data_IF_862515563216
#
_entry.id   IF_862515563216
#
_cell.length_a   1.000
_cell.length_b   1.000
_cell.length_c   1.000
_cell.angle_alpha   90.00
_cell.angle_beta   90.00
_cell.angle_gamma   90.00
#
_symmetry.space_group_name_H-M   'P 1'
#
loop_
_entity.id
_entity.type
_entity.pdbx_description
1 polymer ?
#
# COMPACT_ATOMS: atom_id res chain seq x y z
N UNK A 1 -2.90 20.37 22.52
CA UNK A 1 -2.08 21.63 22.19
C UNK A 1 -1.40 21.01 20.88
N UNK A 2 -2.16 21.81 19.75
CA UNK A 2 -1.23 21.66 18.38
C UNK A 2 0.03 22.39 18.33
N UNK A 3 0.81 21.96 17.36
CA UNK A 3 2.25 22.29 16.95
C UNK A 3 2.03 23.60 15.78
N UNK A 4 1.97 24.81 16.62
CA UNK A 4 2.17 25.84 15.38
C UNK A 4 3.19 25.71 14.78
N UNK A 5 3.48 26.04 13.41
CA UNK A 5 4.58 26.40 12.31
C UNK A 5 4.60 27.34 11.47
N UNK A 6 5.49 28.42 11.94
CA UNK A 6 5.46 29.97 10.81
C UNK A 6 5.82 29.04 9.80
N UNK A 7 5.28 30.18 9.02
CA UNK A 7 6.08 29.92 7.09
C UNK A 7 7.11 29.41 6.48
N UNK A 8 8.02 29.90 7.51
CA UNK A 8 9.45 29.47 7.28
C UNK A 8 9.47 28.19 7.65
N UNK A 9 9.40 27.57 8.79
CA UNK A 9 9.19 26.24 9.17
C UNK A 9 8.59 25.17 8.29
N UNK A 10 7.36 25.56 7.66
CA UNK A 10 6.41 24.50 7.35
C UNK A 10 7.01 24.53 5.80
N UNK A 11 7.25 25.47 5.05
CA UNK A 11 7.61 25.92 3.58
C UNK A 11 9.16 25.29 3.42
N UNK A 12 10.13 24.98 4.66
CA UNK A 12 11.26 24.42 4.67
C UNK A 12 11.09 22.96 5.06
N UNK A 13 10.06 22.88 5.54
CA UNK A 13 9.96 21.05 5.72
C UNK A 13 9.15 20.61 4.21
N UNK A 14 8.37 21.04 3.90
CA UNK A 14 7.74 20.60 2.54
C UNK A 14 8.96 20.55 1.25
N UNK A 15 9.40 21.60 1.45
CA UNK A 15 10.75 21.34 0.30
C UNK A 15 11.63 20.15 0.36
N UNK A 16 12.28 20.03 1.41
CA UNK A 16 12.86 18.77 2.19
C UNK A 16 12.19 17.76 1.64
N UNK A 17 10.68 17.71 1.82
CA UNK A 17 10.23 16.31 1.78
C UNK A 17 10.30 16.20 -0.12
N UNK A 18 9.50 17.05 -0.40
CA UNK A 18 9.61 17.11 -2.05
C UNK A 18 11.36 16.26 -2.76
N UNK A 19 11.79 16.95 -2.02
CA UNK A 19 13.04 16.93 -2.72
C UNK A 19 14.16 14.97 -2.00
N UNK A 20 13.52 14.83 -0.98
CA UNK A 20 13.74 13.35 -0.26
C UNK A 20 12.84 12.77 -1.30
N UNK A 21 11.51 12.57 -1.76
CA UNK A 21 10.88 11.85 -2.58
C UNK A 21 11.59 12.03 -3.74
N UNK A 22 11.89 13.07 -4.71
CA UNK A 22 12.24 13.23 -6.01
C UNK A 22 13.37 12.44 -5.90
N UNK A 23 14.55 11.93 -5.16
CA UNK A 23 15.20 10.86 -5.17
C UNK A 23 14.89 9.57 -5.91
N UNK A 24 13.71 9.25 -5.93
CA UNK A 24 13.04 8.54 -6.41
C UNK A 24 12.02 8.28 -7.13
N UNK A 25 11.55 9.58 -7.06
CA UNK A 25 10.27 9.94 -8.70
C UNK A 25 10.53 10.10 -9.67
N UNK A 26 11.91 11.28 -9.63
CA UNK A 26 12.62 11.66 -10.73
C UNK A 26 13.15 10.60 -11.61
N UNK A 27 13.94 9.40 -11.03
CA UNK A 27 14.73 8.10 -11.94
C UNK A 27 13.16 7.92 -12.24
N UNK A 28 12.23 7.39 -12.13
CA UNK A 28 11.09 7.20 -13.04
C UNK A 28 10.54 7.75 -13.98
N UNK A 29 10.50 9.10 -14.00
CA UNK A 29 9.85 9.81 -14.80
C UNK A 29 11.31 9.90 -16.21
N UNK A 30 12.32 10.01 -15.50
CA UNK A 30 13.12 9.39 -16.68
C UNK A 30 13.09 8.28 -17.36
N UNK A 31 13.14 7.09 -16.77
CA UNK A 31 12.51 5.74 -17.46
C UNK A 31 11.77 6.20 -18.25
N UNK A 32 10.00 6.70 -17.47
CA UNK A 32 9.11 6.48 -18.34
C UNK A 32 9.52 7.20 -20.02
N UNK A 33 9.79 8.72 -19.68
CA UNK A 33 10.33 9.38 -20.77
C UNK A 33 10.90 8.58 -21.71
N UNK A 34 12.13 7.65 -21.58
CA UNK A 34 13.20 6.97 -22.39
C UNK A 34 12.65 5.98 -22.75
N UNK A 35 11.30 4.93 -22.50
CA UNK A 35 10.52 3.78 -22.77
C UNK A 35 11.75 2.71 -21.66
N UNK A 36 12.46 3.20 -21.03
CA UNK A 36 12.95 2.09 -20.22
C UNK A 36 12.69 1.85 -18.96
N UNK A 37 12.57 0.64 -18.52
CA UNK A 37 11.90 0.07 -17.47
C UNK A 37 13.09 -0.79 -16.23
N UNK A 38 12.30 -0.73 -14.96
CA UNK A 38 13.39 -1.11 -14.11
C UNK A 38 12.36 -2.35 -13.15
N UNK A 39 12.45 -3.19 -12.99
CA UNK A 39 11.88 -4.11 -12.62
C UNK A 39 10.97 -4.37 -11.03
N UNK A 40 12.11 -4.01 -10.22
CA UNK A 40 11.78 -3.25 -9.16
C UNK A 40 11.78 -2.33 -8.50
N UNK A 41 12.34 -0.83 -8.80
CA UNK A 41 11.73 0.44 -8.84
C UNK A 41 10.54 1.09 -9.23
N UNK A 42 10.16 0.43 -9.97
CA UNK A 42 8.17 1.21 -11.35
C UNK A 42 7.96 0.15 -10.77
N UNK A 43 7.87 -0.86 -9.04
CA UNK A 43 6.86 -1.51 -8.96
C UNK A 43 5.95 -0.54 -8.05
N UNK A 44 6.81 0.19 -7.35
CA UNK A 44 5.21 0.93 -6.48
C UNK A 44 4.45 1.46 -7.50
N UNK A 45 4.60 1.99 -8.76
CA UNK A 45 4.31 2.92 -9.48
C UNK A 45 3.36 2.41 -10.35
N UNK A 46 3.56 0.81 -10.93
CA UNK A 46 3.20 0.18 -11.64
C UNK A 46 1.72 -0.76 -10.85
N UNK A 47 2.42 -1.97 -9.45
CA UNK A 47 1.72 -2.55 -8.65
C UNK A 47 0.43 -1.34 -7.75
N UNK A 48 1.44 -0.72 -7.13
CA UNK A 48 0.15 -0.09 -6.37
C UNK A 48 -0.65 1.19 -7.29
N UNK A 49 0.12 1.67 -8.02
CA UNK A 49 -1.05 2.75 -8.85
C UNK A 49 -0.65 4.30 -8.33
N UNK A 50 0.26 4.20 -7.32
CA UNK A 50 0.69 5.92 -6.57
C UNK A 50 1.39 6.53 -7.89
N UNK A 51 0.57 7.64 -7.88
CA UNK A 51 0.93 8.69 -8.58
C UNK A 51 2.21 9.12 -8.23
N UNK A 52 3.31 9.40 -8.60
CA UNK A 52 4.16 10.43 -8.11
C UNK A 52 3.81 11.62 -7.57
N UNK A 53 3.17 12.46 -8.50
CA UNK A 53 2.86 13.86 -7.47
C UNK A 53 2.38 13.96 -6.78
N UNK A 54 1.63 12.82 -6.13
CA UNK A 54 1.08 12.50 -4.61
C UNK A 54 1.72 11.94 -3.88
N UNK A 55 3.62 11.43 -4.06
CA UNK A 55 3.88 11.03 -2.88
C UNK A 55 4.95 12.26 -2.73
N UNK A 56 5.26 13.28 -3.99
CA UNK A 56 6.18 14.21 -3.72
C UNK A 56 5.41 15.57 -3.20
N UNK A 57 3.98 15.44 -2.27
CA UNK A 57 3.45 16.35 -1.89
C UNK A 57 2.91 16.24 -0.37
N UNK A 58 3.74 17.27 0.63
CA UNK A 58 3.56 17.37 1.69
C UNK A 58 2.58 17.58 2.41
N UNK A 59 1.92 17.09 3.92
CA UNK A 59 1.19 17.62 4.14
C UNK A 59 1.48 17.26 5.61
N UNK A 60 0.88 18.37 6.52
CA UNK A 60 1.42 19.00 8.09
C UNK A 60 1.02 17.45 8.81
N UNK A 61 0.23 16.90 8.74
CA UNK A 61 -0.32 15.79 9.77
C UNK A 61 -1.97 16.22 10.81
N UNK A 62 -1.98 15.61 11.36
CA UNK A 62 -3.28 16.30 12.65
C UNK A 62 -2.59 16.87 13.47
N UNK A 63 -3.05 18.20 13.97
CA UNK A 63 -2.49 18.97 15.52
C UNK A 63 -1.31 19.82 14.85
N UNK A 64 -1.06 20.01 13.85
CA UNK A 64 -0.46 21.02 13.00
C UNK A 64 -0.67 22.30 12.31
N UNK A 65 -0.66 23.03 12.82
CA UNK A 65 -1.70 24.35 12.55
C UNK A 65 -0.58 25.12 11.36
N UNK A 66 -0.44 25.96 10.28
CA UNK A 66 0.58 26.50 9.00
C UNK A 66 0.36 27.84 9.33
N UNK A 67 1.08 28.83 9.92
CA UNK A 67 0.99 29.89 9.91
C UNK A 67 1.28 30.33 8.54
N UNK A 68 0.98 31.99 8.07
CA UNK A 68 1.12 32.72 6.58
C UNK A 68 0.33 32.62 6.12
N UNK A 69 0.27 33.22 4.88
CA UNK A 69 -0.75 33.67 4.31
C UNK A 69 -0.69 32.40 3.12
N UNK A 70 0.89 32.18 2.45
CA UNK A 70 1.02 30.66 1.79
C UNK A 70 0.24 29.53 1.86
N UNK A 71 -0.44 29.59 3.78
CA UNK A 71 -1.01 28.06 3.73
C UNK A 71 -2.18 28.23 3.61
N UNK A 72 -2.91 28.99 2.92
CA UNK A 72 -4.32 29.28 2.12
C UNK A 72 -4.16 28.32 1.23
N UNK A 73 -3.00 27.77 0.56
CA UNK A 73 -3.01 27.16 -0.66
C UNK A 73 -3.49 25.55 -0.62
N UNK A 74 -3.65 25.40 1.20
CA UNK A 74 -3.99 24.48 2.02
C UNK A 74 -5.74 23.96 2.09
N UNK A 75 -6.25 25.28 1.73
CA UNK A 75 -7.85 25.32 1.64
C UNK A 75 -8.44 25.19 0.35
N UNK A 76 -7.60 24.29 -1.02
CA UNK A 76 -8.12 23.68 -2.35
C UNK A 76 -8.10 22.37 -1.52
N UNK A 77 -8.11 21.81 -0.54
CA UNK A 77 -8.33 20.45 0.05
C UNK A 77 -9.64 20.53 0.95
N UNK A 78 -10.97 19.89 0.31
CA UNK A 78 -12.27 19.68 1.29
C UNK A 78 -11.83 19.83 3.32
N UNK A 79 -10.63 18.60 3.46
CA UNK A 79 -10.27 17.94 5.06
C UNK A 79 -8.91 19.26 5.10
N UNK A 80 -9.04 20.65 5.05
CA UNK A 80 -8.54 21.63 5.63
C UNK A 80 -9.42 22.75 5.97
N UNK A 81 -9.10 23.25 6.91
CA UNK A 81 -9.85 24.36 7.57
C UNK A 81 -9.56 25.80 8.01
N UNK A 82 -9.82 26.56 7.66
CA UNK A 82 -8.67 27.73 8.07
C UNK A 82 -8.87 28.31 9.89
N UNK A 83 -8.48 28.69 10.96
CA UNK A 83 -8.48 29.18 12.28
C UNK A 83 -7.77 30.40 12.26
N UNK A 84 -7.71 31.06 13.53
CA UNK A 84 -7.45 31.89 14.23
C UNK A 84 -5.68 31.82 14.36
N UNK A 85 -5.45 30.98 14.41
CA UNK A 85 -3.95 30.70 14.49
C UNK A 85 -3.13 30.43 13.12
N UNK A 86 -4.04 30.15 11.83
CA UNK A 86 -3.76 29.88 10.78
C UNK A 86 -4.49 28.88 9.93
N UNK A 87 -4.23 28.01 9.11
CA UNK A 87 -4.60 26.35 8.29
C UNK A 87 -4.13 24.96 9.22
N UNK A 88 -5.12 24.30 9.18
CA UNK A 88 -4.87 23.00 9.62
C UNK A 88 -5.64 22.06 9.23
N UNK A 89 -5.25 20.79 9.25
CA UNK A 89 -6.14 19.39 8.96
C UNK A 89 -7.47 19.18 10.00
N UNK A 90 -8.68 19.76 9.32
CA UNK A 90 -9.79 19.09 9.95
C UNK A 90 -9.97 17.72 10.17
N UNK A 91 -9.49 17.34 11.48
CA UNK A 91 -9.31 15.93 11.81
C UNK A 91 -11.10 14.98 11.70
N UNK A 92 -11.50 15.91 12.33
CA UNK A 92 -13.34 15.63 12.60
C UNK A 92 -14.42 14.87 10.60
N UNK A 93 -13.77 16.44 10.40
CA UNK A 93 -14.08 16.15 8.52
C UNK A 93 -13.29 14.93 8.16
N UNK A 94 -12.23 15.14 8.07
CA UNK A 94 -11.23 13.73 7.64
C UNK A 94 -12.02 12.40 7.98
N UNK A 95 -11.90 12.30 9.36
CA UNK A 95 -12.46 10.94 10.21
C UNK A 95 -14.10 10.48 9.39
N UNK A 96 -14.67 11.67 9.14
CA UNK A 96 -16.27 11.46 8.85
C UNK A 96 -15.95 10.88 7.81
N UNK A 97 -15.42 11.43 6.65
CA UNK A 97 -15.01 11.56 5.05
C UNK A 97 -14.51 9.81 5.09
N UNK A 98 -13.93 9.29 5.86
CA UNK A 98 -12.87 8.11 6.02
C UNK A 98 -13.60 7.36 7.00
N UNK A 99 -14.38 7.39 7.66
CA UNK A 99 -15.07 6.52 9.25
C UNK A 99 -15.11 4.76 8.15
N UNK A 100 -15.75 4.86 7.15
CA UNK A 100 -15.46 3.16 6.46
C UNK A 100 -14.61 2.56 6.52
N UNK A 101 -13.12 3.37 6.18
CA UNK A 101 -11.81 3.17 5.55
C UNK A 101 -11.00 2.79 6.60
N UNK A 102 -11.54 3.66 8.33
CA UNK A 102 -10.49 3.63 9.51
C UNK A 102 -11.58 2.43 9.92
N UNK A 103 -12.61 2.54 10.11
CA UNK A 103 -13.38 1.54 10.67
C UNK A 103 -12.95 0.06 10.17
N UNK A 104 -12.84 -0.31 8.94
CA UNK A 104 -12.20 -1.40 8.03
C UNK A 104 -11.01 -2.15 8.83
N UNK A 105 -10.05 -0.83 8.54
CA UNK A 105 -8.44 -1.02 8.93
C UNK A 105 -8.51 -1.13 10.11
N UNK A 106 -9.10 -0.37 10.94
CA UNK A 106 -9.54 -1.20 12.61
C UNK A 106 -9.50 -2.25 13.08
N UNK A 107 -10.57 -2.73 12.16
CA UNK A 107 -11.39 -3.94 12.48
C UNK A 107 -10.21 -5.42 12.27
N UNK A 108 -9.63 -5.24 10.67
CA UNK A 108 -8.52 -6.11 10.20
C UNK A 108 -7.52 -6.21 11.16
N UNK A 109 -6.70 -4.68 11.24
CA UNK A 109 -5.50 -4.53 12.09
C UNK A 109 -5.60 -5.29 13.63
N UNK A 110 -6.53 -5.09 14.26
CA UNK A 110 -7.29 -5.15 15.53
C UNK A 110 -7.32 -6.97 15.76
N UNK A 111 -8.29 -7.49 14.59
CA UNK A 111 -8.25 -9.03 14.55
C UNK A 111 -6.82 -9.77 13.92
N UNK A 112 -6.00 -9.46 13.13
CA UNK A 112 -5.02 -9.85 12.90
C UNK A 112 -3.92 -9.86 14.04
N UNK A 113 -3.95 -8.82 14.51
CA UNK A 113 -2.82 -8.56 15.65
C UNK A 113 -3.25 -9.82 17.07
N UNK A 114 -4.59 -10.00 17.16
CA UNK A 114 -5.27 -10.98 18.05
C UNK A 114 -4.93 -12.18 17.95
N UNK A 115 -4.35 -12.75 16.87
CA UNK A 115 -4.73 -14.33 15.97
C UNK A 115 -3.12 -14.80 16.43
N UNK A 116 -2.78 -16.26 16.54
CA UNK A 116 -1.48 -16.70 16.62
C UNK A 116 -1.11 -16.30 14.75
N UNK A 117 0.38 -16.32 14.80
CA UNK A 117 0.78 -16.46 13.46
C UNK A 117 0.64 -18.04 12.66
N UNK A 118 0.28 -17.99 11.66
CA UNK A 118 0.80 -19.27 10.94
C UNK A 118 1.81 -18.68 10.03
N UNK A 119 3.15 -20.06 10.59
CA UNK A 119 4.20 -19.41 9.94
C UNK A 119 4.58 -20.54 9.08
N UNK A 120 3.36 -21.59 8.58
CA UNK A 120 3.77 -22.98 7.19
C UNK A 120 3.24 -22.33 6.05
N UNK A 121 3.19 -21.29 5.57
CA UNK A 121 2.83 -20.81 4.39
C UNK A 121 3.97 -21.07 3.66
N UNK A 122 5.21 -20.72 3.79
CA UNK A 122 6.56 -20.98 2.64
C UNK A 122 6.48 -20.35 1.62
N UNK A 123 5.77 -19.27 1.23
CA UNK A 123 5.44 -18.74 0.03
C UNK A 123 4.72 -19.34 -0.99
N UNK A 124 4.20 -20.41 -0.50
CA UNK A 124 2.96 -21.29 -1.61
C UNK A 124 2.36 -20.93 -2.30
N UNK A 125 1.91 -19.15 -2.17
CA UNK A 125 0.85 -18.63 -2.56
C UNK A 125 1.30 -17.81 -3.71
N UNK A 126 2.76 -17.30 -3.63
CA UNK A 126 3.31 -17.49 -5.31
C UNK A 126 3.51 -18.87 -6.35
N UNK A 127 3.54 -19.81 -5.94
CA UNK A 127 3.47 -20.95 -6.88
C UNK A 127 2.14 -21.60 -7.22
N UNK A 128 0.95 -21.14 -6.57
CA UNK A 128 -0.30 -21.01 -6.30
C UNK A 128 -1.13 -19.88 -7.45
N UNK A 129 -0.01 -18.71 -7.64
CA UNK A 129 -0.38 -17.73 -8.55
C UNK A 129 -0.15 -18.04 -10.28
N UNK A 130 0.83 -19.19 -10.31
CA UNK A 130 1.53 -19.32 -11.40
C UNK A 130 1.03 -21.20 -12.20
N UNK A 131 0.47 -21.69 -10.98
CA UNK A 131 0.65 -23.31 -11.19
C UNK A 131 -0.65 -23.34 -12.81
N UNK A 132 0.00 -24.42 -12.99
CA UNK A 132 -0.54 -24.83 -14.75
C UNK A 132 -0.78 -23.92 -15.81
N UNK A 133 0.48 -22.41 -15.36
CA UNK A 133 0.88 -22.10 -16.28
C UNK A 133 1.93 -21.80 -17.02
N UNK A 134 1.74 -21.97 -18.57
CA UNK A 134 2.40 -22.08 -19.48
C UNK A 134 3.41 -20.94 -19.25
N UNK A 135 4.89 -20.48 -19.60
CA UNK A 135 5.87 -19.45 -19.38
C UNK A 135 5.25 -18.40 -20.00
N UNK A 136 5.00 -18.56 -21.32
CA UNK A 136 3.96 -17.27 -21.81
C UNK A 136 2.58 -16.45 -21.34
N UNK A 137 2.11 -17.04 -20.75
CA UNK A 137 1.00 -16.71 -19.23
C UNK A 137 1.31 -16.25 -18.44
N UNK A 138 2.65 -16.34 -18.33
CA UNK A 138 3.58 -15.72 -16.97
C UNK A 138 3.27 -14.16 -17.04
N UNK A 139 2.80 -13.43 -15.93
CA UNK A 139 2.90 -12.28 -16.03
C UNK A 139 4.10 -11.12 -15.93
N UNK A 140 5.05 -12.25 -15.77
CA UNK A 140 6.63 -11.39 -15.51
C UNK A 140 7.47 -12.40 -16.57
N UNK A 141 7.18 -13.15 -17.44
CA UNK A 141 8.01 -14.73 -18.51
C UNK A 141 9.02 -14.00 -19.19
N UNK A 142 9.74 -12.66 -18.79
CA UNK A 142 10.86 -12.37 -19.35
C UNK A 142 11.68 -12.89 -18.08
N UNK A 143 11.69 -13.42 -17.14
CA UNK A 143 12.12 -14.23 -15.69
C UNK A 143 11.66 -15.59 -15.69
N UNK A 144 12.26 -16.61 -16.21
CA UNK A 144 12.14 -18.04 -16.24
C UNK A 144 11.78 -18.15 -14.99
N UNK A 145 10.67 -19.34 -14.90
CA UNK A 145 10.69 -20.01 -13.27
C UNK A 145 11.89 -20.76 -13.06
N UNK A 146 12.02 -20.57 -12.01
CA UNK A 146 13.14 -21.44 -11.55
C UNK A 146 13.26 -23.01 -11.11
N UNK A 147 11.80 -23.45 -11.08
CA UNK A 147 11.75 -24.75 -11.52
C UNK A 147 11.44 -25.06 -12.57
N UNK A 148 10.69 -24.38 -13.62
CA UNK A 148 9.79 -24.27 -14.61
C UNK A 148 8.37 -24.75 -14.42
N UNK A 149 7.38 -24.47 -14.63
CA UNK A 149 6.42 -25.37 -15.04
C UNK A 149 6.13 -26.32 -14.24
N UNK A 150 6.61 -27.33 -14.37
CA UNK A 150 6.06 -28.98 -14.20
C UNK A 150 7.14 -28.88 -12.31
N UNK A 151 7.94 -28.41 -12.07
CA UNK A 151 8.41 -28.61 -10.67
C UNK A 151 7.72 -27.40 -10.24
N UNK A 152 6.99 -26.19 -10.34
CA UNK A 152 5.99 -25.68 -9.46
C UNK A 152 4.81 -25.91 -9.87
N UNK A 153 4.69 -26.86 -10.71
CA UNK A 153 3.35 -27.69 -10.13
C UNK A 153 3.54 -28.91 -9.05
N UNK A 154 4.58 -29.36 -9.30
CA UNK A 154 4.53 -30.34 -8.51
C UNK A 154 4.58 -30.20 -6.83
N UNK A 155 5.20 -28.48 -6.43
CA UNK A 155 5.66 -28.04 -5.00
C UNK A 155 3.82 -28.07 -5.07
N UNK A 156 2.90 -27.05 -5.61
CA UNK A 156 1.94 -27.44 -5.51
C UNK A 156 0.83 -27.84 -4.76
N UNK A 157 1.27 -29.22 -5.73
CA UNK A 157 0.30 -30.36 -5.94
C UNK A 157 0.60 -31.19 -4.50
N UNK A 158 1.91 -31.30 -3.90
CA UNK A 158 2.99 -31.68 -2.72
C UNK A 158 2.68 -31.23 -1.38
N UNK A 159 2.43 -29.86 -1.42
CA UNK A 159 2.04 -28.70 -0.40
C UNK A 159 0.94 -28.51 -0.15
N UNK A 160 0.82 -28.51 1.42
CA UNK A 160 -0.67 -27.55 1.97
C UNK A 160 -1.04 -26.30 1.75
N UNK A 161 -1.12 -25.74 0.48
CA UNK A 161 -1.85 -24.57 0.38
C UNK A 161 -2.88 -23.88 1.26
N UNK A 162 -2.73 -22.80 1.94
CA UNK A 162 -3.35 -22.69 3.18
C UNK A 162 -3.30 -21.12 3.60
N UNK A 163 -3.11 -19.85 2.08
CA UNK A 163 -3.46 -18.72 1.99
C UNK A 163 -4.14 -18.27 2.68
N UNK A 164 -4.43 -17.07 3.81
CA UNK A 164 -5.70 -16.98 4.62
C UNK A 164 -5.91 -15.18 3.64
N UNK A 165 -4.86 -14.56 2.89
CA UNK A 165 -4.97 -13.32 2.70
C UNK A 165 -5.17 -12.99 1.37
N UNK A 166 -6.51 -12.45 1.58
CA UNK A 166 -7.46 -12.21 0.28
C UNK A 166 -6.60 -11.60 -0.84
N UNK A 167 -6.14 -10.42 -0.61
CA UNK A 167 -5.17 -9.92 -1.90
C UNK A 167 -4.10 -10.34 -2.40
N UNK A 168 -4.04 -11.58 -2.21
CA UNK A 168 -3.00 -12.50 -2.71
C UNK A 168 -3.95 -13.63 -3.15
N UNK A 169 -4.55 -14.75 -2.47
CA UNK A 169 -5.66 -15.73 -3.23
C UNK A 169 -6.13 -15.01 -4.61
N UNK A 170 -6.82 -13.46 -4.40
CA UNK A 170 -7.62 -13.58 -5.53
C UNK A 170 -7.08 -13.81 -6.83
N UNK A 171 -5.34 -13.77 -6.97
CA UNK A 171 -4.46 -13.44 -8.03
C UNK A 171 -4.18 -15.22 -8.20
N UNK A 172 -4.99 -16.72 -7.42
CA UNK A 172 -4.61 -17.79 -7.76
C UNK A 172 -5.08 -17.83 -9.49
N UNK A 173 -4.20 -19.25 -9.74
CA UNK A 173 -4.96 -19.76 -11.25
C UNK A 173 -6.34 -20.04 -10.84
N UNK A 174 -7.15 -20.38 -11.71
CA UNK A 174 -8.80 -21.26 -11.48
C UNK A 174 -8.15 -22.63 -11.08
N UNK A 175 -7.30 -22.93 -11.51
CA UNK A 175 -6.87 -24.89 -10.85
C UNK A 175 -6.77 -24.49 -9.53
N UNK A 176 -5.69 -23.50 -9.21
CA UNK A 176 -5.39 -23.55 -7.80
C UNK A 176 -5.95 -23.28 -6.58
N UNK A 177 -7.28 -22.29 -6.74
CA UNK A 177 -8.20 -22.04 -5.74
C UNK A 177 -8.78 -23.09 -4.92
N UNK A 178 -9.02 -24.28 -5.70
CA UNK A 178 -9.40 -25.10 -4.67
C UNK A 178 -8.70 -25.92 -4.10
N UNK A 179 -7.02 -26.21 -4.39
CA UNK A 179 -6.37 -26.49 -3.91
C UNK A 179 -5.83 -25.77 -2.38
N UNK A 180 -6.58 -24.93 -2.01
CA UNK A 180 -6.23 -23.84 -1.15
C UNK A 180 -7.17 -24.14 -0.26
N UNK A 181 -6.53 -24.51 1.46
CA UNK A 181 -7.19 -25.16 2.58
C UNK A 181 -8.58 -24.04 3.02
N UNK A 182 -8.23 -22.58 2.67
CA UNK A 182 -8.72 -21.58 2.86
C UNK A 182 -9.51 -21.21 1.25
N UNK A 183 -10.83 -20.38 1.75
CA UNK A 183 -11.60 -20.25 0.60
C UNK A 183 -11.39 -18.31 0.84
N UNK A 184 -10.58 -17.62 0.75
CA UNK A 184 -11.04 -16.18 1.28
C UNK A 184 -11.84 -15.46 0.13
N UNK A 185 -12.63 -14.47 0.84
CA UNK A 185 -13.06 -13.84 0.13
C UNK A 185 -12.97 -12.03 0.91
N UNK A 186 -13.66 -11.12 0.19
CA UNK A 186 -13.44 -9.82 0.76
C UNK A 186 -13.70 -9.07 1.45
N UNK A 187 -15.71 -10.28 2.01
CA UNK A 187 -16.19 -10.20 3.26
C UNK A 187 -15.36 -10.90 4.46
N UNK A 188 -14.68 -11.84 4.04
CA UNK A 188 -14.09 -12.93 5.04
C UNK A 188 -12.57 -12.44 5.91
N UNK A 189 -12.02 -11.39 4.33
CA UNK A 189 -10.90 -10.78 4.88
C UNK A 189 -10.25 -10.59 6.54
N UNK A 190 -11.15 -10.20 7.16
CA UNK A 190 -10.91 -10.04 8.37
C UNK A 190 -10.93 -11.19 9.18
N UNK A 191 -11.83 -12.11 9.06
CA UNK A 191 -11.64 -13.10 9.99
C UNK A 191 -10.51 -14.21 9.96
N UNK A 192 -9.79 -14.49 8.29
CA UNK A 192 -8.84 -14.89 7.74
C UNK A 192 -7.36 -14.39 7.61
N UNK A 193 -7.35 -13.12 7.74
CA UNK A 193 -6.19 -12.30 7.73
C UNK A 193 -5.25 -12.85 9.33
N UNK A 194 -4.12 -12.95 8.98
CA UNK A 194 -3.23 -13.11 10.11
C UNK A 194 -1.83 -12.74 10.33
N UNK A 195 -1.13 -12.66 11.30
CA UNK A 195 0.22 -12.06 11.51
C UNK A 195 1.62 -12.51 10.91
N UNK A 196 0.97 -13.84 10.68
CA UNK A 196 2.56 -14.41 10.27
C UNK A 196 2.89 -14.38 8.69
N UNK A 197 1.59 -13.77 7.67
CA UNK A 197 2.25 -13.64 6.49
C UNK A 197 2.64 -12.37 6.26
N UNK A 198 3.52 -12.43 5.35
CA UNK A 198 4.00 -11.48 4.45
C UNK A 198 3.25 -10.31 4.06
N UNK A 199 2.10 -10.89 3.44
CA UNK A 199 1.19 -9.76 2.50
C UNK A 199 0.80 -9.35 3.41
N UNK A 200 0.41 -9.81 4.95
CA UNK A 200 -0.79 -8.48 5.82
C UNK A 200 0.77 -7.52 6.21
N UNK A 201 1.85 -8.07 6.14
CA UNK A 201 2.71 -6.57 6.51
C UNK A 201 2.75 -5.75 5.03
N UNK A 202 3.56 -6.35 3.94
CA UNK A 202 2.97 -5.66 2.86
C UNK A 202 2.33 -4.66 2.74
N UNK A 203 0.77 -4.89 3.40
CA UNK A 203 0.02 -4.37 2.47
C UNK A 203 0.09 -3.47 3.71
N UNK A 204 0.29 -2.86 4.79
CA UNK A 204 0.55 -1.89 5.91
C UNK A 204 1.01 -0.49 5.28
N UNK A 205 1.87 -0.79 4.62
CA UNK A 205 3.06 -0.09 3.50
C UNK A 205 2.16 0.98 2.68
N UNK A 206 1.30 0.50 1.57
CA UNK A 206 0.39 1.10 0.87
C UNK A 206 -0.81 1.90 1.55
N UNK A 207 -0.94 1.34 2.22
CA UNK A 207 -2.06 2.29 3.08
C UNK A 207 -1.84 3.12 4.04
N UNK A 208 -0.89 3.01 4.65
CA UNK A 208 -0.14 4.31 5.09
C UNK A 208 0.28 5.43 3.72
N UNK A 209 0.72 4.44 3.09
CA UNK A 209 1.44 5.71 1.73
C UNK A 209 -0.40 6.22 0.80
N UNK A 210 -1.45 6.05 0.80
CA UNK A 210 -2.90 5.88 0.84
C UNK A 210 -3.71 7.26 1.18
N UNK A 211 -2.93 6.85 2.90
CA UNK A 211 -3.25 7.71 3.74
C UNK A 211 -2.14 8.76 3.86
N UNK A 212 -1.54 9.28 3.26
CA UNK A 212 -0.82 10.19 3.16
C UNK A 212 -1.23 11.21 1.73
N UNK A 213 -1.88 10.50 0.67
CA UNK A 213 -2.55 10.94 -0.19
C UNK A 213 -3.72 11.91 0.38
N UNK A 214 -4.01 12.05 1.73
CA UNK A 214 -5.49 12.55 2.30
C UNK A 214 -5.08 13.35 3.17
N UNK A 215 -3.84 13.74 3.46
CA UNK A 215 -3.60 14.13 4.63
C UNK A 215 -2.88 13.47 6.30
N UNK A 216 -2.63 12.32 6.10
CA UNK A 216 -2.01 11.70 7.73
C UNK A 216 -0.26 12.05 6.87
N UNK A 217 0.45 12.03 8.21
CA UNK A 217 2.28 12.90 8.06
C UNK A 217 2.45 11.20 7.26
N UNK A 218 3.69 12.27 6.51
CA UNK A 218 5.06 11.44 6.49
C UNK A 218 6.51 12.42 7.13
#
# INVERSE_FOLDING_TARGET
MGVVLSEAEWTARRDAHADRVRQWTGPHHERKATGSKHPVLDFLFSYYSHRPSRLERWHPGPGVVLEGDAARAYLKWPVYRRTDDGVTLDVEAFARERANTIGFAGRLLTATAGRAPRLGCFGLHEWAMVYRQQPEQVRHNAWPLRLGSEGTDEVVESQRVQCGHFDAFRFFTPPARPLNALQPTRETQAELEQPGCLHANMDILPNVSRSADQGIPS
#
